data_IF_756312679989
#
_entry.id   IF_756312679989
#
_cell.length_a   1.000
_cell.length_b   1.000
_cell.length_c   1.000
_cell.angle_alpha   90.00
_cell.angle_beta   90.00
_cell.angle_gamma   90.00
#
_symmetry.space_group_name_H-M   'P 1'
#
loop_
_entity.id
_entity.type
_entity.pdbx_description
1 polymer ?
#
# COMPACT_ATOMS: atom_id res chain seq x y z
N UNK A 1 36.03 37.12 -4.35
CA UNK A 1 37.04 37.11 -5.71
C UNK A 1 36.20 36.42 -6.62
N UNK A 2 36.45 36.31 -7.65
CA UNK A 2 36.09 35.63 -9.06
C UNK A 2 36.02 33.77 -8.87
N UNK A 3 36.74 33.47 -8.09
CA UNK A 3 37.28 32.26 -7.92
C UNK A 3 35.98 31.90 -6.85
N UNK A 4 35.69 32.59 -5.94
CA UNK A 4 34.52 32.04 -4.82
C UNK A 4 33.19 32.71 -5.67
N UNK A 5 33.31 33.39 -6.04
CA UNK A 5 31.99 33.58 -7.20
C UNK A 5 31.70 32.56 -8.29
N UNK A 6 32.88 31.97 -9.09
CA UNK A 6 32.95 30.66 -9.26
C UNK A 6 32.40 29.33 -8.88
N UNK A 7 32.97 28.96 -8.10
CA UNK A 7 32.79 28.30 -6.87
C UNK A 7 31.00 28.24 -6.50
N UNK A 8 30.85 29.25 -5.84
CA UNK A 8 29.18 29.27 -5.41
C UNK A 8 28.13 29.08 -6.54
N UNK A 9 28.59 29.54 -8.00
CA UNK A 9 27.75 29.72 -9.42
C UNK A 9 27.42 28.11 -9.40
N UNK A 10 28.75 27.62 -9.68
CA UNK A 10 28.80 25.71 -9.50
C UNK A 10 28.38 25.15 -8.51
N UNK A 11 28.37 25.22 -7.21
CA UNK A 11 27.01 25.05 -6.14
C UNK A 11 25.56 25.16 -6.38
N UNK A 12 25.75 26.21 -6.78
CA UNK A 12 24.00 26.36 -7.56
C UNK A 12 23.67 25.74 -8.41
N UNK A 13 24.14 25.50 -9.50
CA UNK A 13 23.76 24.18 -10.59
C UNK A 13 23.81 22.88 -10.32
N UNK A 14 24.52 22.72 -9.61
CA UNK A 14 24.87 21.12 -8.91
C UNK A 14 23.37 21.33 -8.05
N UNK A 15 23.21 21.98 -7.26
CA UNK A 15 21.60 21.58 -6.36
C UNK A 15 20.52 21.95 -7.33
N UNK A 16 20.56 22.44 -8.49
CA UNK A 16 19.40 22.66 -8.92
C UNK A 16 19.32 21.68 -9.83
N UNK A 17 20.41 21.10 -10.72
CA UNK A 17 20.70 19.70 -11.08
C UNK A 17 20.07 18.45 -10.01
N UNK A 18 20.44 18.43 -9.03
CA UNK A 18 19.63 17.96 -7.80
C UNK A 18 18.43 17.75 -7.68
N UNK A 19 17.73 18.75 -7.55
CA UNK A 19 16.30 19.27 -7.12
C UNK A 19 15.50 19.11 -8.63
N UNK A 20 15.83 19.12 -9.94
CA UNK A 20 15.32 18.25 -10.84
C UNK A 20 15.25 16.59 -11.07
N UNK A 21 16.40 16.23 -10.85
CA UNK A 21 16.15 14.84 -10.62
C UNK A 21 15.52 14.36 -9.60
N UNK A 22 15.35 14.82 -8.30
CA UNK A 22 14.31 14.25 -7.28
C UNK A 22 12.99 14.63 -7.73
N UNK A 23 12.58 15.70 -9.08
CA UNK A 23 11.48 16.09 -9.32
C UNK A 23 10.77 14.77 -10.26
N UNK A 24 11.78 14.92 -10.93
CA UNK A 24 11.46 13.62 -12.56
C UNK A 24 11.75 12.07 -11.88
N UNK A 25 11.94 11.80 -10.62
CA UNK A 25 11.67 10.75 -9.88
C UNK A 25 11.27 10.43 -8.35
N UNK A 26 10.22 9.97 -7.91
CA UNK A 26 9.79 9.87 -6.74
C UNK A 26 10.81 8.74 -5.91
N UNK A 27 11.52 7.94 -6.85
CA UNK A 27 12.49 6.97 -6.24
C UNK A 27 13.62 8.22 -5.89
N UNK A 28 14.11 8.23 -6.58
CA UNK A 28 15.48 9.18 -6.40
C UNK A 28 14.91 10.33 -5.02
N UNK A 29 14.01 10.98 -5.34
CA UNK A 29 13.17 11.96 -3.91
C UNK A 29 13.49 10.96 -2.73
N UNK A 30 12.81 9.80 -2.39
CA UNK A 30 12.61 8.96 -1.79
C UNK A 30 14.25 8.84 -0.78
N UNK A 31 14.99 8.52 -1.80
CA UNK A 31 16.12 7.97 -1.13
C UNK A 31 17.21 9.19 -0.35
N UNK A 32 16.95 10.80 -1.58
CA UNK A 32 17.74 12.33 -0.79
C UNK A 32 16.63 12.30 0.31
N UNK A 33 14.90 12.09 0.48
CA UNK A 33 14.49 12.69 1.97
C UNK A 33 14.66 11.91 2.70
N UNK A 34 15.12 10.49 2.82
CA UNK A 34 15.35 9.47 3.74
C UNK A 34 16.26 9.50 4.97
N UNK A 35 17.05 10.37 5.60
CA UNK A 35 18.18 10.88 6.07
C UNK A 35 17.03 12.07 7.01
N UNK A 36 15.42 12.63 6.50
CA UNK A 36 15.36 14.10 7.37
C UNK A 36 14.10 13.24 7.44
N UNK A 37 14.10 12.18 6.76
CA UNK A 37 12.49 11.11 6.89
C UNK A 37 12.56 10.14 8.71
N UNK A 38 13.91 9.13 8.10
CA UNK A 38 14.01 8.50 9.30
C UNK A 38 15.97 8.83 9.48
N UNK A 39 16.00 9.95 10.36
CA UNK A 39 17.18 10.11 11.29
C UNK A 39 18.29 9.27 11.61
N UNK A 40 17.71 7.92 12.28
CA UNK A 40 18.13 7.10 13.17
C UNK A 40 18.64 5.64 12.47
N UNK A 41 18.15 5.68 11.07
CA UNK A 41 18.14 4.46 10.18
C UNK A 41 18.54 4.88 8.79
N UNK A 42 19.73 4.16 8.09
CA UNK A 42 20.13 3.83 7.02
C UNK A 42 18.78 3.83 5.76
N UNK A 43 18.89 4.16 4.48
CA UNK A 43 18.12 3.88 3.24
C UNK A 43 18.67 2.32 2.80
N UNK A 44 17.70 1.60 3.33
CA UNK A 44 18.01 0.07 3.39
C UNK A 44 17.26 0.14 1.08
N UNK A 45 18.18 -0.07 0.31
CA UNK A 45 17.16 -0.36 -1.02
C UNK A 45 16.68 -1.25 -1.29
N UNK A 46 15.79 -1.56 -2.53
CA UNK A 46 14.76 -2.76 -2.43
C UNK A 46 14.22 -2.65 -3.86
N UNK A 47 14.07 -3.49 -4.27
CA UNK A 47 13.31 -3.19 -6.02
C UNK A 47 11.92 -3.41 -5.76
N UNK A 48 11.54 -3.76 -4.45
CA UNK A 48 10.00 -3.53 -4.27
C UNK A 48 9.67 -1.88 -4.47
N UNK A 49 10.76 -1.32 -3.19
CA UNK A 49 10.38 -0.15 -2.90
C UNK A 49 10.15 0.64 -4.50
N UNK A 50 11.60 0.46 -5.56
CA UNK A 50 11.31 0.75 -6.59
C UNK A 50 10.17 0.84 -7.55
N UNK A 51 9.62 -0.43 -7.23
CA UNK A 51 8.48 -0.88 -7.82
C UNK A 51 7.16 0.34 -7.14
N UNK A 52 6.79 0.32 -6.23
CA UNK A 52 6.50 0.88 -5.19
C UNK A 52 6.38 2.71 -6.02
N UNK A 53 7.39 3.14 -6.05
CA UNK A 53 7.71 4.20 -5.99
C UNK A 53 6.80 4.08 -7.68
N UNK A 54 7.09 3.95 -8.56
CA UNK A 54 6.94 4.13 -9.72
C UNK A 54 5.41 3.59 -9.83
N UNK A 55 4.87 2.97 -9.50
CA UNK A 55 3.48 3.08 -9.43
C UNK A 55 2.77 4.47 -8.59
N UNK A 56 3.46 4.48 -8.12
CA UNK A 56 2.55 6.08 -7.07
C UNK A 56 3.13 6.91 -8.17
N UNK A 57 4.22 7.45 -8.42
CA UNK A 57 4.31 8.24 -9.34
C UNK A 57 3.26 8.29 -10.54
N UNK A 58 3.25 7.05 -11.28
CA UNK A 58 2.40 6.99 -12.16
C UNK A 58 0.22 7.77 -12.01
N UNK A 59 0.17 7.28 -10.67
CA UNK A 59 -0.79 7.58 -9.95
C UNK A 59 -0.98 9.05 -9.99
N UNK A 60 0.74 9.67 -9.48
CA UNK A 60 0.17 11.33 -9.49
C UNK A 60 0.14 12.03 -11.13
N UNK A 61 1.54 11.40 -11.99
CA UNK A 61 1.15 11.29 -13.14
C UNK A 61 0.03 11.16 -13.79
N UNK A 62 -0.86 10.97 -13.46
CA UNK A 62 -2.19 10.52 -13.68
C UNK A 62 -2.70 9.30 -14.70
N UNK A 63 -1.32 8.90 -15.05
CA UNK A 63 -1.50 7.47 -16.03
C UNK A 63 -1.97 5.99 -15.14
N UNK A 64 -2.45 5.58 -13.64
CA UNK A 64 -2.83 5.03 -12.90
C UNK A 64 -3.96 6.00 -11.93
N UNK A 65 -5.15 5.17 -12.76
CA UNK A 65 -6.29 6.10 -11.73
C UNK A 65 -6.56 4.83 -10.68
N UNK A 66 -6.61 3.85 -10.74
CA UNK A 66 -7.10 2.95 -9.80
C UNK A 66 -5.99 1.73 -8.93
N UNK A 67 -5.27 2.16 -8.35
CA UNK A 67 -3.91 1.21 -7.62
C UNK A 67 -4.56 0.48 -6.27
N UNK A 68 -4.22 -0.70 -6.27
CA UNK A 68 -3.97 -1.50 -5.36
C UNK A 68 -2.40 -1.77 -5.06
N UNK A 69 -2.11 -2.32 -3.52
CA UNK A 69 -0.65 -2.42 -3.31
C UNK A 69 -0.81 -3.40 -1.85
N UNK A 70 -0.54 -4.53 -2.44
CA UNK A 70 -0.06 -5.28 -1.33
C UNK A 70 0.63 -5.75 -1.21
N UNK A 71 1.19 -5.77 0.06
CA UNK A 71 2.67 -5.44 0.94
C UNK A 71 3.04 -6.12 2.25
N UNK A 72 4.12 -6.79 2.42
CA UNK A 72 3.89 -7.00 3.89
C UNK A 72 4.43 -6.10 4.83
N UNK A 73 4.11 -6.31 6.25
CA UNK A 73 4.06 -5.32 6.91
C UNK A 73 5.62 -5.00 7.04
N UNK A 74 5.65 -3.52 7.75
CA UNK A 74 7.58 -3.18 7.98
C UNK A 74 7.90 -3.18 6.60
N UNK A 75 7.68 -3.37 5.24
CA UNK A 75 7.99 -3.19 3.62
C UNK A 75 7.79 -1.40 3.60
N UNK A 76 7.65 -0.77 4.24
CA UNK A 76 7.65 1.18 4.04
C UNK A 76 6.29 1.49 3.46
N UNK A 77 5.22 0.94 3.56
CA UNK A 77 3.80 1.45 3.21
C UNK A 77 3.71 2.54 3.04
N UNK A 78 3.24 2.62 4.69
CA UNK A 78 2.76 3.88 4.84
C UNK A 78 4.10 5.27 5.19
N UNK A 79 5.55 5.19 4.97
CA UNK A 79 6.33 6.19 4.69
C UNK A 79 6.11 6.24 2.83
N UNK A 80 5.99 5.24 2.40
CA UNK A 80 5.82 5.47 0.27
C UNK A 80 4.36 6.58 0.05
N UNK A 81 4.00 6.46 1.01
CA UNK A 81 2.10 6.45 0.43
C UNK A 81 2.07 7.97 1.13
N UNK A 82 1.97 7.60 2.27
CA UNK A 82 1.36 9.32 3.44
C UNK A 82 2.29 10.03 3.66
N UNK A 83 3.97 9.89 3.69
CA UNK A 83 4.79 10.30 3.35
C UNK A 83 5.75 11.35 2.66
N UNK A 84 6.00 10.18 1.65
CA UNK A 84 6.88 10.73 0.62
C UNK A 84 5.93 11.17 -0.15
N UNK A 85 4.95 10.63 -1.02
CA UNK A 85 4.08 11.01 -1.84
C UNK A 85 3.49 12.14 -2.20
N UNK A 86 2.67 12.70 -1.02
CA UNK A 86 2.20 13.72 -1.15
C UNK A 86 3.28 15.00 -0.90
N UNK A 87 4.55 14.65 -0.61
CA UNK A 87 5.72 15.96 -0.45
C UNK A 87 6.16 15.91 -1.98
N UNK A 88 6.50 14.74 -2.48
CA UNK A 88 7.22 14.57 -3.96
C UNK A 88 6.59 15.32 -4.60
N UNK A 89 4.63 14.75 -5.06
CA UNK A 89 3.75 15.58 -6.02
C UNK A 89 3.58 17.17 -5.96
N UNK A 90 3.77 17.68 -4.60
CA UNK A 90 3.98 19.07 -4.06
C UNK A 90 5.01 19.99 -5.14
N UNK A 91 6.22 19.07 -4.71
CA UNK A 91 7.28 19.82 -5.47
C UNK A 91 7.12 20.04 -6.90
N UNK A 92 5.96 19.23 -7.74
CA UNK A 92 5.80 19.43 -9.51
C UNK A 92 4.53 20.20 -9.02
N UNK A 93 3.32 19.36 -8.48
CA UNK A 93 1.96 19.79 -8.48
C UNK A 93 1.32 20.23 -7.01
N UNK A 94 2.10 21.32 -6.92
CA UNK A 94 1.67 22.01 -5.39
C UNK A 94 -0.07 22.35 -4.92
N UNK A 95 -0.76 22.51 -5.98
CA UNK A 95 -2.38 22.63 -5.74
C UNK A 95 -3.25 21.47 -5.87
N UNK A 96 -1.82 19.96 -5.70
CA UNK A 96 -2.93 18.83 -5.77
C UNK A 96 -3.57 18.23 -4.36
N UNK A 97 -4.99 18.00 -4.19
CA UNK A 97 -5.28 17.72 -2.64
C UNK A 97 -5.22 16.08 -2.32
N UNK A 98 -4.93 15.75 -1.46
CA UNK A 98 -4.88 14.68 -0.74
C UNK A 98 -6.08 13.98 0.28
N UNK A 99 -6.23 12.68 0.39
CA UNK A 99 -7.52 12.87 1.30
C UNK A 99 -6.40 11.11 1.58
N UNK A 100 -6.04 11.30 3.17
CA UNK A 100 -5.68 9.76 3.76
C UNK A 100 -6.74 9.33 4.98
N UNK A 101 -6.92 8.18 4.71
CA UNK A 101 -7.79 7.26 5.46
C UNK A 101 -7.10 5.86 6.01
N UNK A 102 -7.26 5.26 7.42
CA UNK A 102 -6.59 4.56 7.80
C UNK A 102 -7.56 3.84 8.90
N UNK A 103 -7.13 2.39 9.72
CA UNK A 103 -8.31 2.28 10.67
C UNK A 103 -8.46 3.05 11.62
N UNK A 104 -7.69 3.84 12.09
CA UNK A 104 -6.82 5.04 12.94
C UNK A 104 -6.93 6.08 13.02
N UNK A 105 -6.82 7.08 13.18
CA UNK A 105 -7.05 8.22 13.03
C UNK A 105 -5.69 8.87 13.34
N UNK A 106 -4.93 8.23 14.59
CA UNK A 106 -4.13 8.59 15.00
C UNK A 106 -2.92 7.83 14.51
N UNK A 107 -2.69 6.96 13.47
CA UNK A 107 -1.86 6.55 12.30
C UNK A 107 -1.88 7.37 11.44
N UNK A 108 -3.08 8.12 10.60
CA UNK A 108 -2.84 9.07 9.49
C UNK A 108 -2.46 10.05 9.98
N UNK A 109 -2.75 10.64 10.93
CA UNK A 109 -2.06 11.76 11.88
C UNK A 109 -0.57 11.82 12.01
N UNK A 110 0.10 10.88 12.59
CA UNK A 110 1.57 10.39 12.60
C UNK A 110 1.94 10.69 11.07
N UNK A 111 1.79 9.93 10.41
CA UNK A 111 2.13 10.36 8.79
C UNK A 111 2.12 11.43 8.15
N UNK A 112 1.21 12.16 8.82
CA UNK A 112 0.62 13.77 8.20
C UNK A 112 1.84 14.32 8.87
N UNK A 113 2.01 13.99 10.32
CA UNK A 113 2.96 15.25 10.70
C UNK A 113 4.17 14.56 10.59
N UNK A 114 4.72 13.31 9.74
CA UNK A 114 5.95 13.54 9.42
C UNK A 114 5.99 14.16 8.04
N UNK A 115 5.10 13.77 6.98
CA UNK A 115 4.84 14.85 6.17
C UNK A 115 5.51 15.72 5.76
N UNK A 116 4.41 16.36 7.08
CA UNK A 116 4.94 18.08 7.06
C UNK A 116 6.09 18.43 7.54
N UNK A 117 6.64 17.71 8.78
CA UNK A 117 8.16 17.81 8.81
C UNK A 117 9.16 17.55 8.03
N UNK A 118 8.82 17.07 6.47
CA UNK A 118 9.51 16.57 6.04
C UNK A 118 9.42 18.15 5.06
N UNK A 119 7.74 18.83 4.35
CA UNK A 119 8.29 19.80 3.76
C UNK A 119 9.03 21.00 4.22
N UNK A 120 8.87 21.07 5.66
CA UNK A 120 9.11 22.07 6.39
C UNK A 120 10.69 22.51 6.34
N UNK A 121 11.37 20.79 6.28
CA UNK A 121 12.40 20.84 6.23
C UNK A 121 13.75 21.83 5.72
N UNK A 122 14.82 21.71 6.10
CA UNK A 122 15.81 22.76 5.36
C UNK A 122 16.45 21.99 3.96
N UNK A 123 16.37 20.77 4.00
CA UNK A 123 16.42 19.77 2.51
C UNK A 123 15.59 20.45 1.52
N UNK A 124 14.30 19.56 2.14
CA UNK A 124 12.94 20.11 1.34
C UNK A 124 12.89 21.50 0.55
N UNK A 125 13.02 22.92 1.80
CA UNK A 125 13.28 23.91 1.09
C UNK A 125 13.85 24.70 0.17
N UNK A 126 15.30 23.93 0.48
CA UNK A 126 16.74 24.07 -0.18
C UNK A 126 16.09 23.72 -1.50
N UNK A 127 15.26 22.70 -2.13
CA UNK A 127 15.49 22.62 -3.23
C UNK A 127 14.32 22.74 -4.03
N UNK A 128 13.04 22.73 -3.19
CA UNK A 128 11.33 22.80 -3.64
C UNK A 128 10.61 24.29 -3.05
N UNK A 129 11.64 24.78 -2.07
CA UNK A 129 10.93 26.25 -1.39
C UNK A 129 9.98 27.33 -2.11
N UNK A 130 10.66 27.27 -3.53
CA UNK A 130 10.23 27.97 -3.99
C UNK A 130 8.94 27.99 -4.69
N UNK A 131 8.30 26.90 -4.76
CA UNK A 131 6.85 26.19 -5.06
C UNK A 131 5.85 26.71 -4.59
N UNK A 132 5.94 27.19 -3.44
CA UNK A 132 5.00 26.69 -2.11
C UNK A 132 5.63 27.34 -0.81
N UNK A 133 4.24 27.39 -0.40
CA UNK A 133 5.07 27.54 1.64
C UNK A 133 3.55 26.91 2.13
N UNK A 134 3.75 26.30 3.27
CA UNK A 134 2.74 26.11 4.06
C UNK A 134 2.23 26.94 4.81
N UNK A 135 0.52 27.48 4.68
CA UNK A 135 0.08 28.12 5.05
C UNK A 135 -0.29 28.53 6.56
N UNK A 136 -0.58 29.67 7.52
CA UNK A 136 -0.46 29.62 8.85
C UNK A 136 -1.53 29.33 9.49
N UNK A 137 -2.67 30.07 8.76
CA UNK A 137 -4.07 29.56 9.27
C UNK A 137 -4.93 28.27 9.50
N UNK A 138 -4.31 27.12 8.35
CA UNK A 138 -4.49 26.08 8.58
C UNK A 138 -3.68 24.87 8.24
N UNK A 139 -2.68 24.79 9.15
CA UNK A 139 -1.30 24.31 9.80
C UNK A 139 -1.47 23.00 11.21
N UNK A 140 -2.55 22.32 10.62
CA UNK A 140 -3.41 21.00 11.85
C UNK A 140 -2.46 20.10 11.67
N UNK A 141 -2.32 19.00 12.25
CA UNK A 141 -1.77 17.89 12.63
C UNK A 141 -2.79 16.75 11.87
N UNK A 142 -3.94 17.16 11.54
CA UNK A 142 -5.26 15.97 10.55
C UNK A 142 -5.16 17.19 9.69
N UNK A 143 -4.99 18.11 9.30
CA UNK A 143 -5.10 18.56 8.19
C UNK A 143 -4.22 20.37 7.91
N UNK A 144 -3.57 20.05 6.60
CA UNK A 144 -2.48 21.19 6.30
C UNK A 144 -2.82 21.58 4.55
N UNK A 145 -2.63 23.03 4.49
CA UNK A 145 -2.61 23.53 3.39
C UNK A 145 -1.72 24.69 3.31
N UNK A 146 -1.65 24.64 1.55
CA UNK A 146 -0.45 25.62 0.96
C UNK A 146 -0.64 26.30 0.53
N UNK A 147 0.15 27.15 -0.43
CA UNK A 147 -0.03 28.71 -1.05
C UNK A 147 -0.34 28.29 -2.11
N UNK A 148 -0.63 27.05 -2.71
CA UNK A 148 -1.13 26.94 -3.94
C UNK A 148 -2.56 26.19 -4.02
N UNK A 149 -3.37 25.96 -3.08
CA UNK A 149 -4.22 25.39 -2.70
C UNK A 149 -4.50 24.25 -2.56
N UNK A 150 -2.64 23.46 -2.18
CA UNK A 150 -2.96 22.00 -2.19
C UNK A 150 -3.15 21.64 -0.78
N UNK A 151 -3.56 20.56 -0.57
CA UNK A 151 -4.71 20.24 0.71
C UNK A 151 -4.15 18.79 1.51
N UNK A 152 -3.46 18.28 2.37
CA UNK A 152 -3.54 16.92 3.22
C UNK A 152 -4.58 17.29 3.95
N UNK A 153 -5.32 16.29 3.70
CA UNK A 153 -6.46 15.82 4.92
C UNK A 153 -6.10 13.94 5.27
N UNK A 154 -6.30 14.24 6.85
CA UNK A 154 -6.06 12.68 7.20
C UNK A 154 -7.16 12.61 8.33
N UNK A 155 -7.65 11.37 7.76
CA UNK A 155 -9.02 10.62 8.70
C UNK A 155 -8.96 9.41 9.29
N UNK A 156 -9.81 8.79 9.44
CA UNK A 156 -9.26 7.20 9.63
C UNK A 156 -11.22 6.93 9.40
N UNK A 157 -11.73 5.36 9.13
CA UNK A 157 -12.58 4.79 8.69
C UNK A 157 -13.84 5.35 9.88
N UNK A 158 -14.81 5.83 8.83
CA UNK A 158 -15.93 6.28 9.44
C UNK A 158 -15.68 7.45 10.29
N UNK A 159 -14.93 8.28 10.06
CA UNK A 159 -14.22 9.71 10.46
C UNK A 159 -15.42 10.67 9.55
N UNK A 160 -15.61 11.75 10.22
CA UNK A 160 -16.77 12.75 9.13
C UNK A 160 -15.96 13.06 7.99
N UNK A 161 -16.70 13.13 6.55
CA UNK A 161 -15.85 13.48 5.53
C UNK A 161 -16.86 14.87 4.79
N UNK A 162 -18.07 14.88 5.25
CA UNK A 162 -18.80 16.01 4.68
C UNK A 162 -18.54 17.22 4.25
N UNK A 163 -18.29 17.40 3.22
CA UNK A 163 -17.91 18.60 2.19
C UNK A 163 -16.11 18.27 1.77
N UNK A 164 -15.51 17.13 2.65
CA UNK A 164 -14.10 16.98 1.89
C UNK A 164 -13.88 15.89 0.90
N UNK A 165 -12.90 16.42 -0.07
CA UNK A 165 -12.57 15.33 -1.33
C UNK A 165 -10.89 15.19 -1.08
N UNK A 166 -10.90 14.84 -2.46
CA UNK A 166 -9.29 15.28 -2.52
C UNK A 166 -8.69 14.33 -4.39
N UNK A 167 -8.42 14.66 -5.05
CA UNK A 167 -7.82 14.48 -6.32
C UNK A 167 -7.06 13.06 -6.31
N UNK A 168 -6.01 12.58 -5.23
CA UNK A 168 -5.48 11.62 -5.20
C UNK A 168 -6.20 11.13 -3.34
N UNK A 169 -6.68 9.89 -3.28
CA UNK A 169 -6.92 9.22 -2.25
C UNK A 169 -6.84 7.91 -1.74
N UNK A 170 -6.32 8.08 -0.44
CA UNK A 170 -5.09 6.95 -0.15
C UNK A 170 -5.49 6.43 0.83
N UNK A 171 -5.50 5.45 0.68
CA UNK A 171 -6.86 4.57 1.88
C UNK A 171 -5.20 3.69 2.30
N UNK A 172 -5.18 3.43 3.28
CA UNK A 172 -3.46 2.81 4.25
C UNK A 172 -3.92 2.07 5.11
N UNK A 173 -4.11 0.74 5.36
CA UNK A 173 -4.32 -0.46 6.59
C UNK A 173 -5.74 0.52 7.03
N UNK A 174 -6.73 0.31 6.38
CA UNK A 174 -7.78 0.48 6.70
C UNK A 174 -8.92 -0.41 7.52
N UNK A 175 -8.11 -1.83 7.39
CA UNK A 175 -8.75 -2.85 8.98
C UNK A 175 -7.33 -3.11 9.67
N UNK A 176 -8.09 -3.28 11.06
CA UNK A 176 -7.62 -3.83 12.00
C UNK A 176 -7.64 -4.76 11.69
N UNK A 177 -5.80 -5.73 11.96
CA UNK A 177 -5.44 -6.89 12.04
C UNK A 177 -6.13 -7.50 12.98
N UNK A 178 -6.19 -7.25 14.07
CA UNK A 178 -7.42 -7.81 15.14
C UNK A 178 -8.50 -7.66 15.16
N UNK A 179 -9.77 -7.29 14.66
CA UNK A 179 -10.65 -7.09 14.21
C UNK A 179 -11.36 -7.48 12.81
N UNK A 180 -10.06 -7.67 12.20
CA UNK A 180 -10.61 -7.97 10.47
C UNK A 180 -11.38 -9.30 10.24
N UNK A 181 -10.99 -10.27 11.37
CA UNK A 181 -11.96 -11.30 11.44
C UNK A 181 -13.67 -11.16 12.14
N UNK A 182 -13.73 -10.28 12.42
CA UNK A 182 -14.94 -9.84 12.52
C UNK A 182 -16.09 -9.59 11.33
N UNK A 183 -16.81 -10.05 10.69
CA UNK A 183 -17.31 -10.22 9.91
C UNK A 183 -17.68 -8.66 9.82
N UNK A 184 -19.08 -8.25 11.16
CA UNK A 184 -19.70 -7.12 11.00
C UNK A 184 -18.76 -5.76 11.20
N UNK A 185 -17.31 -5.95 11.83
CA UNK A 185 -16.23 -4.73 11.61
C UNK A 185 -15.88 -4.44 10.12
N UNK A 186 -15.52 -5.72 9.76
CA UNK A 186 -15.08 -5.73 8.15
C UNK A 186 -16.10 -5.01 7.39
N UNK A 187 -17.38 -5.72 7.22
CA UNK A 187 -18.64 -5.00 6.36
C UNK A 187 -18.44 -3.44 6.67
N UNK A 188 -18.70 -3.26 7.93
CA UNK A 188 -19.05 -1.78 8.30
C UNK A 188 -17.50 -0.69 7.58
N UNK A 189 -16.32 -1.47 7.26
CA UNK A 189 -14.85 -0.51 6.48
C UNK A 189 -15.90 -0.79 4.92
N UNK A 190 -16.50 -2.11 4.20
CA UNK A 190 -16.98 -1.91 3.00
C UNK A 190 -17.94 -0.82 3.02
N UNK A 191 -18.89 -0.79 3.60
CA UNK A 191 -20.25 0.01 3.48
C UNK A 191 -19.63 1.38 3.46
N UNK A 192 -18.85 1.84 4.09
CA UNK A 192 -17.98 2.83 4.43
C UNK A 192 -17.46 3.24 2.86
N UNK A 193 -16.58 2.23 2.63
CA UNK A 193 -15.89 2.41 0.95
C UNK A 193 -17.12 3.10 0.37
N UNK A 194 -18.00 1.87 0.13
CA UNK A 194 -19.28 1.60 -0.95
C UNK A 194 -20.18 3.01 -0.99
N UNK A 195 -20.05 3.63 -0.08
CA UNK A 195 -21.26 4.34 0.18
C UNK A 195 -20.80 6.12 0.71
N UNK A 196 -19.18 6.37 1.12
CA UNK A 196 -19.05 7.12 1.30
C UNK A 196 -17.81 7.64 0.28
N UNK A 197 -16.46 6.67 -0.04
CA UNK A 197 -15.38 7.06 -0.13
C UNK A 197 -15.69 7.30 -1.79
N UNK A 198 -16.26 6.31 -2.49
CA UNK A 198 -16.47 6.40 -3.78
C UNK A 198 -16.71 7.67 -4.28
N UNK A 199 -17.50 8.62 -3.44
CA UNK A 199 -18.15 10.14 -4.12
C UNK A 199 -16.91 11.06 -3.67
N UNK A 200 -15.97 10.58 -2.84
CA UNK A 200 -15.27 11.82 -2.41
C UNK A 200 -13.80 12.64 -3.60
N UNK A 201 -13.89 11.65 -5.22
CA UNK A 201 -13.05 12.54 -5.91
C UNK A 201 -13.58 13.47 -6.38
N UNK A 202 -12.50 14.75 -6.50
CA UNK A 202 -13.10 16.12 -6.86
C UNK A 202 -13.25 16.57 -8.37
N UNK A 203 -12.32 15.24 -9.32
CA UNK A 203 -13.29 15.22 -10.34
C UNK A 203 -12.78 13.85 -10.73
N UNK A 204 -13.95 12.41 -10.89
CA UNK A 204 -13.69 11.31 -11.10
C UNK A 204 -13.16 10.85 -12.46
N UNK A 205 -12.95 11.39 -13.17
CA UNK A 205 -12.32 11.66 -14.61
C UNK A 205 -10.80 11.50 -14.37
N UNK A 206 -10.33 12.55 -13.56
CA UNK A 206 -8.69 12.66 -13.13
C UNK A 206 -8.25 11.86 -12.14
N UNK A 207 -8.99 12.33 -10.86
CA UNK A 207 -9.08 12.01 -9.67
C UNK A 207 -8.92 10.20 -9.57
N UNK A 208 -7.67 9.89 -8.29
CA UNK A 208 -6.93 8.67 -8.53
C UNK A 208 -7.54 8.25 -6.94
N UNK A 209 -7.99 6.59 -6.67
CA UNK A 209 -7.73 5.58 -5.63
C UNK A 209 -6.57 5.08 -5.29
N UNK A 210 -5.98 4.86 -4.00
CA UNK A 210 -4.63 4.02 -4.12
C UNK A 210 -5.36 3.55 -2.32
N UNK A 211 -5.28 2.18 -2.46
CA UNK A 211 -5.69 0.80 -1.77
C UNK A 211 -4.07 0.54 -1.31
N UNK A 212 -3.69 0.81 0.20
CA UNK A 212 -2.41 -0.07 0.17
C UNK A 212 -2.18 -0.80 1.56
N UNK A 213 -2.39 -1.95 1.76
CA UNK A 213 -2.16 -2.50 2.69
C UNK A 213 -1.89 -4.11 2.81
N UNK A 214 -1.40 -4.46 4.10
CA UNK A 214 -1.47 -5.92 3.79
C UNK A 214 -2.51 -6.84 3.51
N UNK A 215 -2.90 -7.76 3.43
CA UNK A 215 -3.78 -8.53 3.01
C UNK A 215 -4.33 -9.26 4.64
N UNK A 216 -5.40 -9.03 5.48
CA UNK A 216 -5.74 -9.40 6.43
C UNK A 216 -6.63 -10.69 6.55
N UNK A 217 -7.85 -10.40 5.25
CA UNK A 217 -9.14 -11.83 5.45
C UNK A 217 -9.17 -11.64 3.94
N UNK A 218 -9.78 -12.62 3.18
CA UNK A 218 -9.91 -12.66 2.00
C UNK A 218 -10.92 -11.74 1.33
N UNK A 219 -12.16 -11.14 2.08
CA UNK A 219 -13.41 -9.97 2.24
C UNK A 219 -12.87 -8.83 2.68
N UNK A 220 -11.44 -8.54 2.69
CA UNK A 220 -11.31 -7.16 2.99
C UNK A 220 -11.22 -5.90 1.75
N UNK A 221 -10.98 -5.05 1.98
CA UNK A 221 -10.71 -4.05 1.00
C UNK A 221 -10.51 -4.38 -0.21
N UNK A 222 -9.01 -5.08 -0.40
CA UNK A 222 -8.22 -5.14 -1.75
C UNK A 222 -9.29 -6.63 -2.20
N UNK A 223 -10.02 -7.49 -1.25
CA UNK A 223 -10.52 -8.86 -1.45
C UNK A 223 -11.87 -8.25 -2.51
N UNK A 224 -12.38 -7.35 -1.42
CA UNK A 224 -13.73 -6.40 -2.33
C UNK A 224 -13.51 -5.82 -3.19
N UNK A 225 -12.62 -5.13 -3.25
CA UNK A 225 -12.47 -4.06 -5.07
C UNK A 225 -11.90 -5.06 -5.89
N UNK A 226 -11.55 -6.43 -6.15
CA UNK A 226 -11.14 -7.23 -7.06
C UNK A 226 -12.20 -8.39 -7.14
N UNK A 227 -12.93 -8.54 -6.37
CA UNK A 227 -14.48 -9.28 -6.44
C UNK A 227 -15.12 -8.42 -7.26
N UNK A 228 -15.05 -7.46 -7.50
CA UNK A 228 -16.36 -6.49 -8.04
C UNK A 228 -16.10 -6.53 -9.41
N UNK A 229 -17.30 -6.28 -10.40
CA UNK A 229 -16.85 -6.03 -11.44
C UNK A 229 -16.37 -4.89 -12.16
N UNK A 230 -15.94 -4.17 -11.86
CA UNK A 230 -14.83 -3.13 -11.98
C UNK A 230 -13.61 -3.85 -11.69
N UNK A 231 -12.98 -4.38 -10.72
CA UNK A 231 -11.95 -4.73 -10.43
C UNK A 231 -10.90 -5.14 -11.24
N UNK A 232 -10.98 -5.30 -12.39
CA UNK A 232 -10.14 -5.71 -13.60
C UNK A 232 -9.93 -4.22 -14.07
N UNK A 233 -10.29 -2.61 -13.60
CA UNK A 233 -9.94 -1.79 -14.00
C UNK A 233 -8.86 -1.50 -13.20
N UNK A 234 -8.22 -2.20 -11.67
CA UNK A 234 -7.82 -1.79 -11.12
C UNK A 234 -6.00 -1.68 -11.50
N UNK A 235 -5.44 -1.38 -11.24
CA UNK A 235 -3.61 -1.86 -10.88
C UNK A 235 -3.48 -2.84 -10.16
N UNK A 236 -2.77 -4.15 -10.16
CA UNK A 236 -2.68 -4.67 -8.91
C UNK A 236 -1.17 -4.92 -8.26
N UNK A 237 -0.38 -4.45 -7.52
CA UNK A 237 1.12 -4.62 -7.11
C UNK A 237 0.72 -5.74 -6.15
N UNK A 238 1.22 -6.71 -6.30
CA UNK A 238 1.02 -7.73 -5.19
C UNK A 238 2.45 -8.02 -5.36
N UNK A 239 2.92 -8.11 -3.84
CA UNK A 239 4.29 -8.61 -3.37
C UNK A 239 4.20 -9.13 -2.38
N UNK A 240 4.25 -10.36 -2.44
CA UNK A 240 4.35 -11.31 -1.09
C UNK A 240 5.92 -11.77 -0.63
N UNK A 241 5.92 -11.74 0.87
CA UNK A 241 7.07 -11.93 1.39
C UNK A 241 7.91 -12.90 1.00
N UNK A 242 7.46 -13.82 0.41
CA UNK A 242 8.24 -15.18 -0.34
C UNK A 242 7.35 -15.08 -1.75
N UNK A 243 8.28 -15.29 -3.07
CA UNK A 243 8.39 -15.87 -4.26
C UNK A 243 7.26 -17.17 -3.79
N UNK A 244 6.01 -17.36 -4.51
CA UNK A 244 5.38 -18.36 -5.36
C UNK A 244 4.88 -18.44 -6.39
N UNK A 245 5.48 -19.25 -6.79
CA UNK A 245 5.29 -19.83 -8.45
C UNK A 245 3.98 -19.88 -8.94
N UNK A 246 3.07 -19.40 -9.32
CA UNK A 246 1.28 -19.47 -9.52
C UNK A 246 0.67 -19.22 -8.32
N UNK A 247 1.43 -17.72 -7.68
CA UNK A 247 0.21 -17.19 -6.69
C UNK A 247 -1.41 -16.96 -7.02
N UNK A 248 -1.90 -16.96 -6.50
CA UNK A 248 -3.87 -17.09 -6.82
C UNK A 248 -4.23 -15.80 -7.57
N UNK A 249 -3.33 -15.07 -7.18
CA UNK A 249 -3.50 -13.68 -7.41
C UNK A 249 -2.44 -12.74 -7.70
N UNK A 250 -1.99 -13.00 -8.89
CA UNK A 250 -0.25 -12.31 -9.47
C UNK A 250 -1.02 -11.21 -9.36
N UNK A 251 0.29 -10.41 -9.53
CA UNK A 251 0.65 -8.75 -9.94
C UNK A 251 0.02 -8.76 -11.20
N UNK A 252 -0.49 -7.69 -10.79
CA UNK A 252 -1.49 -6.83 -12.27
C UNK A 252 -1.46 -5.44 -12.79
N UNK A 253 0.04 -5.24 -13.87
CA UNK A 253 0.12 -3.84 -14.13
C UNK A 253 0.20 -3.21 -15.42
N UNK A 254 -0.71 -1.60 -15.17
CA UNK A 254 -0.27 -1.45 -16.99
C UNK A 254 0.74 -0.65 -17.16
N UNK A 255 2.08 -0.61 -16.20
CA UNK A 255 3.01 -0.24 -16.74
C UNK A 255 4.04 -1.47 -16.55
N UNK A 256 3.52 -2.62 -17.31
CA UNK A 256 4.46 -3.99 -17.76
C UNK A 256 5.21 -4.69 -16.46
N UNK A 257 5.14 -4.42 -15.33
CA UNK A 257 6.09 -4.48 -13.73
C UNK A 257 5.65 -6.04 -14.13
N UNK A 258 6.59 -6.70 -13.72
CA UNK A 258 6.84 -8.25 -13.08
C UNK A 258 7.54 -8.31 -11.79
N UNK A 259 6.85 -9.41 -11.11
CA UNK A 259 7.81 -9.69 -10.29
C UNK A 259 9.15 -10.24 -10.37
N UNK A 260 10.45 -9.39 -10.10
CA UNK A 260 12.20 -9.67 -10.58
C UNK A 260 12.28 -11.53 -10.43
N UNK A 261 11.81 -11.60 -8.89
CA UNK A 261 12.35 -13.02 -8.30
C UNK A 261 11.47 -14.31 -9.37
N UNK A 262 12.25 -15.45 -9.38
CA UNK A 262 11.84 -16.75 -10.56
C UNK A 262 12.28 -17.96 -9.87
N UNK A 263 12.59 -17.73 -8.21
CA UNK A 263 12.90 -19.02 -7.38
C UNK A 263 11.73 -19.11 -6.65
N UNK A 264 10.85 -20.19 -6.22
CA UNK A 264 10.09 -20.52 -5.01
C UNK A 264 10.73 -20.18 -3.64
N UNK A 265 10.10 -19.72 -2.49
CA UNK A 265 11.20 -19.26 -1.45
C UNK A 265 11.90 -18.21 -1.59
N UNK A 266 11.92 -17.09 -2.72
CA UNK A 266 12.80 -16.05 -3.06
C UNK A 266 12.09 -14.92 -2.11
N UNK A 267 12.82 -14.04 -0.87
CA UNK A 267 12.73 -13.51 -0.13
C UNK A 267 12.67 -11.79 -1.16
N UNK A 268 11.07 -10.75 -0.61
CA UNK A 268 10.84 -10.05 -1.16
C UNK A 268 12.11 -8.37 -0.76
N UNK A 269 12.74 -9.05 0.58
CA UNK A 269 13.61 -8.11 0.71
C UNK A 269 14.71 -8.13 1.97
N UNK A 270 15.55 -9.24 1.20
CA UNK A 270 16.60 -10.30 2.26
C UNK A 270 17.31 -9.31 2.84
N UNK A 271 17.76 -7.87 2.25
CA UNK A 271 18.63 -6.65 2.87
C UNK A 271 18.04 -6.39 4.05
N UNK A 272 16.91 -6.43 4.40
CA UNK A 272 16.48 -6.08 5.49
C UNK A 272 15.88 -7.58 6.72
N UNK A 273 15.38 -7.98 5.83
CA UNK A 273 15.03 -9.46 6.24
C UNK A 273 15.11 -10.97 5.86
N UNK A 274 16.41 -11.12 6.48
CA UNK A 274 17.10 -12.12 5.87
C UNK A 274 16.35 -13.51 6.02
N UNK A 275 16.65 -14.88 6.15
CA UNK A 275 15.97 -16.02 6.24
C UNK A 275 15.37 -16.10 7.46
N UNK A 276 16.60 -15.75 8.36
CA UNK A 276 16.16 -15.86 9.45
C UNK A 276 15.24 -15.44 10.59
N UNK A 277 15.05 -13.93 10.15
CA UNK A 277 14.45 -12.86 10.58
C UNK A 277 12.71 -13.38 10.00
N UNK A 278 12.98 -13.76 8.71
CA UNK A 278 11.40 -14.32 8.14
C UNK A 278 10.60 -15.36 8.80
N UNK A 279 11.43 -16.76 8.33
CA UNK A 279 11.25 -17.57 9.68
C UNK A 279 11.10 -17.52 11.09
N UNK A 280 11.52 -16.41 11.82
CA UNK A 280 11.44 -16.39 12.98
C UNK A 280 9.57 -15.49 12.92
N UNK A 281 9.73 -14.86 11.92
CA UNK A 281 8.08 -13.52 12.21
C UNK A 281 6.90 -14.97 11.40
N UNK A 282 7.37 -15.59 10.15
CA UNK A 282 6.12 -16.68 10.18
C UNK A 282 5.79 -17.79 11.33
N UNK A 283 6.64 -17.85 12.10
CA UNK A 283 6.57 -19.07 13.15
C UNK A 283 5.70 -18.16 13.96
N UNK A 284 6.34 -16.57 14.48
CA UNK A 284 5.21 -15.76 15.56
C UNK A 284 3.93 -15.56 15.23
N UNK A 285 3.69 -15.14 13.80
CA UNK A 285 2.40 -15.27 12.84
C UNK A 285 1.21 -16.30 13.04
N UNK A 286 2.11 -17.74 13.14
CA UNK A 286 1.14 -18.59 12.43
C UNK A 286 0.51 -18.36 10.94
N UNK A 287 0.26 -19.91 10.69
CA UNK A 287 0.14 -20.13 9.10
C UNK A 287 -1.00 -19.55 8.71
N UNK A 288 -2.09 -19.38 9.56
CA UNK A 288 -3.33 -18.34 9.02
C UNK A 288 -2.81 -16.82 8.53
N UNK A 289 -1.94 -16.24 10.00
CA UNK A 289 -1.59 -14.74 9.54
C UNK A 289 -0.57 -14.57 8.87
N UNK A 290 0.38 -15.40 8.62
CA UNK A 290 0.99 -15.28 8.31
C UNK A 290 0.54 -15.64 6.36
N UNK A 291 -0.18 -16.54 6.04
CA UNK A 291 -0.51 -16.83 4.83
C UNK A 291 -1.26 -15.35 4.29
N UNK A 292 -2.17 -15.00 5.17
CA UNK A 292 -2.86 -13.35 4.95
C UNK A 292 -1.58 -12.18 4.86
N UNK A 293 -1.22 -11.92 6.02
CA UNK A 293 -0.34 -10.70 6.11
C UNK A 293 1.66 -10.92 5.09
N UNK A 294 1.71 -12.04 5.09
CA UNK A 294 3.51 -11.84 4.41
C UNK A 294 3.36 -12.39 3.06
N UNK A 295 2.25 -13.27 2.85
CA UNK A 295 2.24 -13.85 1.55
C UNK A 295 0.97 -13.21 0.69
N UNK A 296 0.29 -12.77 1.10
CA UNK A 296 -1.03 -11.67 0.72
C UNK A 296 -2.04 -12.63 0.17
N UNK A 297 -2.26 -13.43 0.82
CA UNK A 297 -3.18 -15.03 -0.04
C UNK A 297 -3.51 -15.29 1.68
N UNK A 298 -4.92 -14.26 2.04
CA UNK A 298 -5.61 -14.60 3.18
C UNK A 298 -6.35 -15.87 2.97
N UNK A 299 -6.76 -17.22 3.78
CA UNK A 299 -7.36 -17.65 3.91
C UNK A 299 -8.31 -17.89 4.77
N UNK A 300 -9.69 -18.97 4.63
CA UNK A 300 -10.94 -18.54 5.60
C UNK A 300 -10.10 -19.25 6.87
N UNK A 301 -10.80 -18.63 8.21
CA UNK A 301 -9.96 -18.89 9.57
C UNK A 301 -10.91 -20.44 9.76
N UNK A 302 -10.40 -21.61 9.37
CA UNK A 302 -10.57 -22.88 9.45
C UNK A 302 -10.51 -24.14 8.29
N UNK A 303 -10.31 -23.00 6.93
CA UNK A 303 -9.68 -23.69 6.18
C UNK A 303 -8.50 -24.68 6.25
N UNK A 304 -7.68 -24.58 7.23
CA UNK A 304 -6.36 -25.25 7.65
C UNK A 304 -6.64 -26.44 8.63
N UNK A 305 -7.55 -26.92 8.81
CA UNK A 305 -7.95 -28.42 9.94
C UNK A 305 -7.10 -29.47 9.27
N UNK A 306 -8.14 -29.32 7.90
CA UNK A 306 -7.53 -30.63 7.36
C UNK A 306 -6.42 -29.90 6.31
N UNK A 307 -4.83 -30.35 6.39
CA UNK A 307 -4.08 -30.42 5.51
C UNK A 307 -3.64 -31.60 4.02
N UNK A 308 -3.17 -30.40 3.15
CA UNK A 308 -3.35 -30.72 2.12
C UNK A 308 -2.67 -32.26 2.14
N UNK A 309 -1.61 -32.48 2.94
CA UNK A 309 -0.92 -33.49 3.02
C UNK A 309 -1.43 -34.17 3.59
N UNK A 310 -2.35 -34.70 4.06
CA UNK A 310 -3.14 -35.70 4.39
C UNK A 310 -4.46 -36.39 3.41
N UNK A 311 -4.37 -35.72 2.23
CA UNK A 311 -5.02 -36.37 1.07
C UNK A 311 -3.98 -37.32 0.92
N UNK A 312 -3.99 -38.82 0.37
CA UNK A 312 -3.98 -39.05 -0.46
C UNK A 312 -4.29 -39.43 -1.59
N UNK A 313 -4.42 -38.74 -3.23
CA UNK A 313 -4.98 -39.26 -4.31
C UNK A 313 -4.89 -40.21 -4.84
N UNK A 314 -6.72 -41.27 -5.02
CA UNK A 314 -6.08 -42.14 -5.27
C UNK A 314 -6.38 -41.90 -7.22
N UNK A 315 -5.31 -43.06 -7.75
CA UNK A 315 -5.53 -42.65 -9.00
C UNK A 315 -6.02 -44.27 -9.37
N UNK A 316 -7.11 -44.03 -10.78
CA UNK A 316 -7.99 -45.11 -11.38
C UNK A 316 -7.49 -46.63 -10.99
N UNK A 317 -6.16 -46.87 -11.11
CA UNK A 317 -5.65 -48.15 -11.38
C UNK A 317 -5.86 -48.60 -9.74
N UNK A 318 -5.70 -48.10 -8.65
CA UNK A 318 -5.93 -48.21 -6.91
C UNK A 318 -7.23 -48.66 -6.77
N UNK A 319 -8.29 -48.52 -7.53
CA UNK A 319 -9.90 -48.54 -7.07
C UNK A 319 -9.99 -50.32 -6.87
N UNK A 320 -10.40 -50.41 -5.76
CA UNK A 320 -10.37 -52.05 -5.38
C UNK A 320 -11.78 -53.00 -6.14
N UNK A 321 -11.76 -53.68 -7.25
CA UNK A 321 -12.09 -54.13 -8.02
C UNK A 321 -13.70 -54.95 -7.18
N UNK A 322 -13.69 -54.95 -5.87
CA UNK A 322 -15.03 -55.73 -5.32
C UNK A 322 -15.62 -54.81 -4.27
N UNK A 323 -16.22 -53.72 -4.91
CA UNK A 323 -16.99 -52.20 -4.31
C UNK A 323 -18.23 -52.92 -3.86
N UNK A 324 -18.92 -53.40 -2.93
CA UNK A 324 -20.05 -53.67 -2.58
C UNK A 324 -20.88 -52.40 -2.41
N UNK A 325 -20.64 -51.21 -2.14
CA UNK A 325 -21.49 -50.54 -2.24
C UNK A 325 -20.71 -48.71 -2.53
N UNK A 326 -21.37 -48.41 -2.67
CA UNK A 326 -20.82 -46.89 -2.61
C UNK A 326 -21.93 -45.51 -1.99
N UNK A 327 -21.53 -44.85 -0.70
CA UNK A 327 -22.07 -44.08 -0.38
C UNK A 327 -21.70 -42.63 -0.37
N UNK A 328 -22.34 -41.65 -0.14
CA UNK A 328 -22.34 -40.04 -0.67
C UNK A 328 -23.35 -39.62 0.26
N UNK A 329 -22.64 -39.00 1.41
CA UNK A 329 -22.92 -38.35 2.51
C UNK A 329 -22.63 -36.55 2.04
N UNK A 330 -23.74 -36.05 2.26
CA UNK A 330 -23.69 -34.57 1.79
C UNK A 330 -23.98 -33.48 2.48
N UNK A 331 -23.69 -32.65 3.30
CA UNK A 331 -23.89 -31.67 4.22
C UNK A 331 -24.06 -30.31 3.49
N UNK A 332 -25.23 -29.64 3.34
CA UNK A 332 -25.17 -28.61 2.50
C UNK A 332 -25.79 -27.75 3.61
N UNK A 333 -25.30 -26.59 3.76
CA UNK A 333 -25.01 -25.45 4.40
C UNK A 333 -26.33 -24.34 3.74
N UNK A 334 -27.14 -24.37 5.02
CA UNK A 334 -28.42 -23.48 4.52
C UNK A 334 -28.60 -21.85 4.47
N UNK A 335 -27.58 -21.72 5.40
CA UNK A 335 -27.02 -20.16 4.76
C UNK A 335 -25.60 -20.27 4.72
N UNK A 336 -25.32 -19.12 4.05
CA UNK A 336 -24.00 -19.01 3.48
C UNK A 336 -23.36 -18.03 4.74
N UNK A 337 -23.10 -18.78 6.10
CA UNK A 337 -22.38 -17.99 6.95
C UNK A 337 -20.71 -18.13 6.93
N UNK A 338 -20.08 -17.36 7.22
CA UNK A 338 -18.80 -18.13 6.66
C UNK A 338 -17.82 -19.05 8.11
N UNK A 339 -18.91 -19.57 9.15
CA UNK A 339 -18.62 -20.30 10.07
C UNK A 339 -19.14 -21.87 9.61
N UNK A 340 -19.52 -21.50 8.53
CA UNK A 340 -20.44 -23.01 7.58
C UNK A 340 -19.69 -23.82 6.63
N UNK A 341 -18.89 -24.11 6.74
CA UNK A 341 -17.75 -25.14 6.05
C UNK A 341 -17.33 -25.98 6.58
#
# INVERSE_FOLDING_TARGET
SSNQLRQHLAGLRIEQVRAEKYRRSLKEFTKAAWPTIEPGSDYVSGWHLDAISDHLQAVVEGDIKRLIINVPPRHSKSISTAVVLPAWAWATQPHKKFLYASYAASLSIRDSTKCRRLIDSPWYQAHFGDKFHLTGDMNQKSRFENSENGIRLSTSVGGSLTGEGGDIIVLDDVHNVVEADSAKVREGVLDWWDQAMQTRLNDPRTGAFVVIQQRVNERDISGHILANELGDEWDHLMLPARYEIGHPTPTRSSLGFTDPRTKEGELLWPERFGEKEMSTLERSLGSYAAAGQLQQRPSPKGGGILKASWWVPWESEDMPNNIEYVLQSWDTAFEAKESSS
#
